data_IF_209718974604
#
_entry.id   IF_209718974604
#
_cell.length_a   1.000
_cell.length_b   1.000
_cell.length_c   1.000
_cell.angle_alpha   90.00
_cell.angle_beta   90.00
_cell.angle_gamma   90.00
#
_symmetry.space_group_name_H-M   'P 1'
#
loop_
_entity.id
_entity.type
_entity.pdbx_description
1 polymer ?
#
# COMPACT_ATOMS: atom_id res chain seq x y z
N UNK A 1 -3.75 15.70 7.26
CA UNK A 1 -3.33 15.46 8.53
C UNK A 1 -4.05 13.80 8.38
N UNK A 2 -4.82 12.90 7.25
CA UNK A 2 -5.26 12.20 7.38
C UNK A 2 -4.26 10.82 6.50
N UNK A 3 -3.31 11.50 5.60
CA UNK A 3 -2.31 11.25 4.47
C UNK A 3 -0.74 10.88 5.24
N UNK A 4 -0.72 11.84 6.80
CA UNK A 4 0.72 11.76 7.45
C UNK A 4 0.42 11.30 8.72
N UNK A 5 -1.26 11.22 9.62
CA UNK A 5 -1.28 10.46 10.73
C UNK A 5 -1.52 9.60 11.15
N UNK A 6 -2.95 9.23 10.11
CA UNK A 6 -4.08 8.51 10.58
C UNK A 6 -4.15 7.54 8.93
N UNK A 7 -3.54 6.81 8.96
CA UNK A 7 -3.54 5.77 7.42
C UNK A 7 -4.47 4.60 7.71
N UNK A 8 -5.12 4.80 8.60
CA UNK A 8 -6.51 3.48 8.96
C UNK A 8 -7.91 4.71 8.61
N UNK A 9 -7.60 5.86 8.27
CA UNK A 9 -9.28 6.78 7.78
C UNK A 9 -8.74 6.51 6.30
N UNK A 10 -7.88 6.55 5.76
CA UNK A 10 -7.22 7.13 4.06
C UNK A 10 -8.32 6.50 2.95
N UNK A 11 -9.02 5.25 2.98
CA UNK A 11 -10.07 4.99 2.31
C UNK A 11 -11.10 5.48 2.68
N UNK A 12 -11.82 5.85 3.98
CA UNK A 12 -12.85 6.64 4.13
C UNK A 12 -12.61 8.52 3.19
N UNK A 13 -11.69 8.49 3.71
CA UNK A 13 -11.03 10.26 3.35
C UNK A 13 -11.00 10.33 1.79
N UNK A 14 -10.28 9.27 1.17
CA UNK A 14 -11.02 9.18 -0.41
C UNK A 14 -12.68 9.11 -0.95
N UNK A 15 -12.66 8.41 -0.54
CA UNK A 15 -14.16 8.06 -0.82
C UNK A 15 -15.37 9.36 -0.65
N UNK A 16 -15.14 10.08 0.58
CA UNK A 16 -15.73 11.03 0.91
C UNK A 16 -15.09 12.10 -0.14
N UNK A 17 -14.14 12.80 -0.30
CA UNK A 17 -13.42 13.57 -0.78
C UNK A 17 -14.12 13.51 -2.44
N UNK A 18 -14.61 12.86 -3.10
CA UNK A 18 -15.04 12.31 -4.37
C UNK A 18 -16.32 12.82 -4.36
N UNK A 19 -17.03 12.74 -3.26
CA UNK A 19 -18.71 13.46 -3.45
C UNK A 19 -18.72 15.26 -3.02
N UNK A 20 -17.16 15.83 -2.41
CA UNK A 20 -17.19 16.99 -2.23
C UNK A 20 -18.16 18.10 -2.83
N UNK A 21 -17.77 17.57 -4.16
CA UNK A 21 -18.71 18.93 -4.55
C UNK A 21 -20.43 18.62 -5.06
N UNK A 22 -21.07 17.33 -4.72
CA UNK A 22 -22.42 17.14 -4.41
C UNK A 22 -22.60 16.22 -3.82
N UNK A 23 -22.54 16.57 -2.46
CA UNK A 23 -22.91 15.53 -1.23
C UNK A 23 -24.08 15.49 -0.91
N UNK A 24 -24.28 13.96 -0.97
CA UNK A 24 -25.93 13.89 -0.07
C UNK A 24 -25.79 13.55 1.02
N UNK A 25 -27.12 13.39 1.83
CA UNK A 25 -27.20 13.05 3.23
C UNK A 25 -26.47 11.76 3.53
N UNK A 26 -26.17 11.01 2.96
CA UNK A 26 -25.38 9.94 3.24
C UNK A 26 -24.28 10.17 3.71
N UNK A 27 -23.38 10.83 2.40
CA UNK A 27 -22.32 10.90 2.17
C UNK A 27 -22.38 12.00 3.71
N UNK A 28 -22.81 12.69 4.50
CA UNK A 28 -22.60 13.89 5.44
C UNK A 28 -22.43 13.05 6.58
N UNK A 29 -23.32 11.74 6.72
CA UNK A 29 -23.73 10.63 7.62
C UNK A 29 -22.75 9.97 7.91
N UNK A 30 -21.95 9.33 6.27
CA UNK A 30 -20.59 8.90 6.63
C UNK A 30 -19.24 9.52 6.70
N UNK A 31 -19.45 10.94 6.69
CA UNK A 31 -18.43 11.82 7.55
C UNK A 31 -18.44 11.95 9.08
N UNK A 32 -19.54 12.08 9.76
CA UNK A 32 -19.76 12.37 10.91
C UNK A 32 -18.71 10.89 11.27
N UNK A 33 -19.46 9.77 10.50
CA UNK A 33 -19.18 8.15 11.46
C UNK A 33 -17.37 8.71 11.41
N UNK A 34 -16.98 9.20 10.00
CA UNK A 34 -15.75 9.14 9.78
C UNK A 34 -15.06 10.39 11.15
N UNK A 35 -15.46 11.09 11.81
CA UNK A 35 -15.00 12.25 12.62
C UNK A 35 -15.52 11.42 13.99
N UNK A 36 -16.13 10.59 14.11
CA UNK A 36 -16.67 10.28 15.61
C UNK A 36 -15.70 9.22 15.73
N UNK A 37 -14.92 8.36 14.95
CA UNK A 37 -14.42 7.14 14.93
C UNK A 37 -12.80 7.81 14.98
N UNK A 38 -12.53 8.94 14.43
CA UNK A 38 -11.21 10.32 15.23
C UNK A 38 -11.12 10.33 16.88
N UNK A 39 -12.26 11.14 17.12
CA UNK A 39 -12.73 11.56 18.33
C UNK A 39 -12.60 10.36 19.23
N UNK A 40 -13.14 8.98 18.84
CA UNK A 40 -13.13 7.86 19.91
C UNK A 40 -11.85 7.24 19.83
N UNK A 41 -10.67 7.55 18.84
CA UNK A 41 -9.61 7.13 18.81
C UNK A 41 -8.89 8.10 18.45
N UNK A 42 -8.56 8.98 19.83
CA UNK A 42 -7.19 9.96 20.01
C UNK A 42 -6.11 10.36 19.06
N UNK A 43 -5.82 9.04 20.01
CA UNK A 43 -4.57 8.31 20.54
C UNK A 43 -3.96 7.36 19.49
N UNK A 44 -4.55 6.93 18.23
CA UNK A 44 -4.51 6.26 17.36
C UNK A 44 -3.70 7.06 16.28
N UNK A 45 -2.17 6.94 16.35
CA UNK A 45 -1.34 7.27 14.82
C UNK A 45 -0.52 6.39 13.75
N UNK A 46 0.07 6.82 13.19
CA UNK A 46 0.76 6.15 12.34
C UNK A 46 2.25 5.78 13.20
N UNK A 47 2.30 4.05 13.20
CA UNK A 47 3.26 3.48 13.75
C UNK A 47 4.59 3.27 13.01
N UNK A 48 5.45 3.58 12.92
CA UNK A 48 6.95 3.50 12.75
C UNK A 48 7.73 2.42 13.13
N UNK A 49 7.49 0.76 13.19
CA UNK A 49 8.24 -0.08 14.49
C UNK A 49 9.06 -0.85 13.19
N UNK A 50 10.60 -0.45 13.42
CA UNK A 50 11.09 -1.72 12.26
C UNK A 50 11.30 -2.49 13.11
N UNK A 51 11.86 -3.68 11.74
CA UNK A 51 12.15 -5.09 12.59
C UNK A 51 13.57 -4.84 13.12
N UNK A 52 14.16 -4.61 12.76
CA UNK A 52 15.76 -3.98 12.67
C UNK A 52 15.92 -3.10 12.51
N UNK A 53 17.25 -2.54 13.81
CA UNK A 53 17.62 -0.97 13.83
C UNK A 53 18.62 -0.93 13.67
N UNK A 54 19.21 -0.42 12.84
CA UNK A 54 20.78 0.05 12.55
C UNK A 54 21.04 1.35 13.61
N UNK A 55 22.05 0.66 13.95
CA UNK A 55 23.64 1.35 15.10
C UNK A 55 23.94 2.78 14.58
N UNK A 56 23.98 3.02 13.22
CA UNK A 56 24.44 3.70 12.90
C UNK A 56 26.51 3.69 12.66
N UNK A 57 26.88 2.87 12.89
CA UNK A 57 28.04 2.03 12.76
C UNK A 57 28.29 1.17 11.56
N UNK A 58 27.40 -0.09 11.65
CA UNK A 58 28.01 -1.01 10.64
C UNK A 58 27.60 -0.69 9.07
N UNK A 59 29.05 -0.57 8.61
CA UNK A 59 28.73 -0.42 7.45
C UNK A 59 28.11 -0.65 6.51
N UNK A 60 28.00 -2.92 7.11
CA UNK A 60 27.42 -4.16 6.00
C UNK A 60 26.32 -3.46 6.32
N UNK A 61 25.75 -3.30 6.99
CA UNK A 61 24.22 -3.50 7.20
C UNK A 61 23.59 -2.82 5.70
N UNK A 62 22.45 -3.61 5.29
CA UNK A 62 21.58 -4.03 3.83
C UNK A 62 20.06 -3.54 4.63
N UNK A 63 19.63 -1.85 4.00
CA UNK A 63 18.54 -1.77 4.86
C UNK A 63 17.24 -2.89 3.60
N UNK A 64 16.29 -3.55 4.19
CA UNK A 64 15.38 -4.37 3.95
C UNK A 64 14.68 -3.01 3.61
N UNK A 65 13.80 -3.10 1.99
CA UNK A 65 12.71 -2.87 1.42
C UNK A 65 11.63 -3.77 0.85
N UNK A 66 10.56 -3.80 1.53
CA UNK A 66 9.23 -4.25 0.98
C UNK A 66 8.04 -3.59 0.26
N UNK A 67 7.00 -4.08 -0.70
CA UNK A 67 6.09 -3.75 -0.81
C UNK A 67 4.57 -4.84 -0.50
N UNK A 68 3.66 -3.82 -0.25
CA UNK A 68 2.52 -4.72 -0.90
C UNK A 68 1.48 -3.89 -1.23
N UNK A 69 0.56 -4.33 -2.44
CA UNK A 69 -0.25 -4.03 -3.74
C UNK A 69 -1.91 -4.81 -2.98
N UNK A 70 -3.03 -4.03 -3.55
CA UNK A 70 -4.28 -4.45 -4.20
C UNK A 70 -4.65 -3.48 -4.82
N UNK A 71 -5.75 -3.69 -5.63
CA UNK A 71 -6.74 -3.01 -6.30
C UNK A 71 -8.04 -3.50 -6.17
N UNK A 72 -8.58 -2.50 -5.92
CA UNK A 72 -10.45 -2.54 -5.53
C UNK A 72 -10.84 -2.67 -7.53
N UNK A 73 -11.06 -3.33 -8.25
CA UNK A 73 -11.14 -3.03 -9.82
C UNK A 73 -12.72 -2.67 -9.50
N UNK A 74 -12.67 -1.54 -10.46
CA UNK A 74 -14.02 -0.98 -11.24
C UNK A 74 -14.97 -0.34 -10.07
N UNK A 75 -14.39 -0.17 -9.19
CA UNK A 75 -14.78 0.26 -7.92
C UNK A 75 -16.16 1.53 -8.20
N UNK A 76 -15.70 2.55 -9.31
CA UNK A 76 -16.40 3.43 -9.10
C UNK A 76 -17.77 3.30 -10.11
N UNK A 77 -19.02 3.24 -9.75
CA UNK A 77 -20.03 2.85 -10.23
C UNK A 77 -20.39 3.71 -11.50
N UNK A 78 -19.74 5.29 -11.43
CA UNK A 78 -19.86 6.14 -12.43
C UNK A 78 -19.12 6.23 -13.81
N UNK A 79 -17.73 6.07 -13.20
CA UNK A 79 -16.36 6.29 -14.06
C UNK A 79 -15.86 4.74 -14.52
N UNK A 80 -16.33 3.97 -13.59
CA UNK A 80 -15.68 2.29 -13.80
C UNK A 80 -14.23 2.34 -13.67
N UNK A 81 -13.46 3.60 -12.42
CA UNK A 81 -12.09 3.36 -12.23
C UNK A 81 -12.10 2.18 -11.15
N UNK A 82 -10.45 2.07 -10.97
CA UNK A 82 -10.31 0.77 -9.95
C UNK A 82 -9.88 1.58 -9.13
N UNK A 83 -9.58 1.14 -7.66
CA UNK A 83 -9.22 1.60 -6.59
C UNK A 83 -7.62 0.89 -6.52
N UNK A 84 -6.25 1.68 -6.41
CA UNK A 84 -4.75 1.40 -5.99
C UNK A 84 -4.84 1.51 -4.26
N UNK A 85 -4.15 0.44 -3.57
CA UNK A 85 -4.48 0.51 -2.42
C UNK A 85 -2.59 -0.17 -2.44
N UNK A 86 -1.41 0.62 -1.90
CA UNK A 86 -0.30 0.23 -1.25
C UNK A 86 0.44 0.71 -0.01
N UNK A 87 1.47 -0.30 -0.23
CA UNK A 87 2.49 0.23 0.97
C UNK A 87 3.89 -0.27 0.61
N UNK A 88 4.88 1.18 0.82
CA UNK A 88 5.92 0.40 1.06
C UNK A 88 6.54 0.14 2.15
N UNK A 89 7.26 -0.36 3.01
CA UNK A 89 7.80 -0.87 4.42
C UNK A 89 9.50 -0.80 4.00
N UNK A 90 10.17 0.14 4.95
CA UNK A 90 11.40 0.10 5.48
C UNK A 90 11.92 -0.90 6.53
N UNK A 91 12.39 -2.13 6.97
CA UNK A 91 12.39 -2.88 8.11
C UNK A 91 11.69 -3.19 8.51
N UNK A 92 10.24 -3.44 7.36
CA UNK A 92 8.89 -3.88 8.18
C UNK A 92 8.27 -2.67 8.41
N UNK A 93 8.25 -1.44 8.84
CA UNK A 93 8.14 -0.60 9.25
C UNK A 93 7.34 -0.13 7.40
N UNK A 94 6.01 0.31 8.31
CA UNK A 94 5.32 1.03 6.77
C UNK A 94 5.81 2.68 6.67
N UNK A 95 6.56 3.13 5.72
CA UNK A 95 7.00 4.38 5.37
C UNK A 95 5.95 4.94 4.23
N UNK A 96 5.59 4.27 3.56
CA UNK A 96 4.47 4.84 2.25
C UNK A 96 3.34 3.99 2.63
N UNK A 97 1.81 4.62 2.87
CA UNK A 97 0.67 4.24 1.98
C UNK A 97 -0.26 5.18 1.35
N UNK A 98 -0.68 4.35 0.54
CA UNK A 98 -2.03 5.09 -0.88
C UNK A 98 -2.72 4.39 -0.67
N UNK A 99 -4.40 4.88 -0.93
CA UNK A 99 -5.20 4.66 -1.11
C UNK A 99 -5.77 5.69 -2.17
N UNK A 100 -5.94 5.40 -3.56
CA UNK A 100 -6.00 6.06 -4.80
C UNK A 100 -6.89 5.88 -5.87
N UNK A 101 -8.00 6.40 -6.06
CA UNK A 101 -8.41 5.87 -7.68
C UNK A 101 -7.49 6.18 -8.94
N UNK A 102 -7.31 4.86 -9.50
CA UNK A 102 -6.83 4.92 -10.94
C UNK A 102 -7.25 6.47 -11.99
N UNK A 103 -6.12 6.53 -12.16
CA UNK A 103 -6.14 7.71 -13.81
C UNK A 103 -6.46 7.32 -14.84
N UNK A 104 -7.14 5.79 -15.09
CA UNK A 104 -7.17 4.90 -16.00
C UNK A 104 -8.09 4.01 -15.39
N UNK A 105 -9.17 3.47 -16.83
CA UNK A 105 -10.32 2.34 -16.47
C UNK A 105 -9.51 1.25 -17.04
N UNK A 106 -9.34 0.03 -16.17
CA UNK A 106 -8.91 -1.21 -16.50
C UNK A 106 -9.79 -2.12 -16.90
N UNK A 107 -9.31 -2.70 -17.59
CA UNK A 107 -10.04 -3.97 -18.22
C UNK A 107 -9.90 -5.06 -17.93
N UNK A 108 -9.61 -5.31 -16.97
CA UNK A 108 -9.51 -6.65 -16.76
C UNK A 108 -8.86 -6.30 -14.86
N UNK A 109 -9.26 -7.31 -14.10
CA UNK A 109 -8.77 -7.40 -12.72
C UNK A 109 -7.30 -7.70 -12.71
N UNK A 110 -6.35 -8.07 -13.50
CA UNK A 110 -5.30 -8.22 -13.80
C UNK A 110 -4.56 -6.61 -13.65
N UNK A 111 -5.49 -6.45 -14.79
CA UNK A 111 -4.58 -4.77 -15.21
C UNK A 111 -4.48 -3.56 -13.82
N UNK A 112 -5.68 -3.89 -13.03
CA UNK A 112 -5.78 -2.63 -12.29
C UNK A 112 -4.94 -3.33 -11.11
N UNK A 113 -4.33 -4.45 -10.76
CA UNK A 113 -3.26 -5.16 -9.96
C UNK A 113 -2.03 -4.64 -10.49
N UNK A 114 -1.92 -4.59 -11.63
CA UNK A 114 -0.79 -4.47 -12.25
C UNK A 114 -0.31 -2.69 -12.03
N UNK A 115 -1.20 -1.98 -12.02
CA UNK A 115 -1.04 -0.53 -12.20
C UNK A 115 -0.85 -0.31 -10.53
N UNK A 116 -1.49 -0.70 -9.64
CA UNK A 116 -1.13 -0.94 -7.98
C UNK A 116 0.28 -1.41 -7.34
N UNK A 117 0.35 -2.60 -8.28
CA UNK A 117 1.72 -2.80 -8.25
C UNK A 117 2.89 -2.03 -8.46
N UNK A 118 2.93 -1.47 -9.84
CA UNK A 118 3.74 -0.06 -10.26
C UNK A 118 3.99 0.91 -9.59
N UNK A 119 3.11 1.35 -9.39
CA UNK A 119 3.11 2.27 -8.13
C UNK A 119 3.44 2.03 -6.93
N UNK A 120 3.30 0.84 -6.71
CA UNK A 120 4.30 0.60 -5.05
C UNK A 120 5.73 0.55 -5.31
N UNK A 121 5.86 -0.19 -6.45
CA UNK A 121 7.34 -0.68 -7.09
C UNK A 121 8.07 1.15 -7.08
N UNK A 122 7.41 1.75 -7.66
CA UNK A 122 7.67 3.39 -7.74
C UNK A 122 8.07 3.85 -6.43
N UNK A 123 7.38 4.02 -5.76
CA UNK A 123 7.64 4.28 -4.02
C UNK A 123 8.74 3.06 -3.37
N UNK A 124 8.90 2.13 -3.78
CA UNK A 124 10.02 1.05 -3.33
C UNK A 124 11.24 1.55 -3.71
N UNK A 125 11.35 2.38 -5.35
CA UNK A 125 12.63 2.57 -5.85
C UNK A 125 12.95 3.65 -5.60
N UNK A 126 12.17 4.94 -5.20
CA UNK A 126 12.17 5.84 -4.62
C UNK A 126 13.30 5.96 -3.12
N UNK A 127 12.37 5.15 -2.43
CA UNK A 127 12.98 4.78 -1.19
C UNK A 127 14.44 3.78 -1.07
N UNK A 128 14.67 3.12 -2.23
CA UNK A 128 15.72 2.20 -2.56
C UNK A 128 16.99 3.82 -2.78
N UNK A 129 16.59 4.75 -3.74
CA UNK A 129 17.34 5.69 -4.34
C UNK A 129 17.41 6.42 -3.21
N UNK A 130 17.07 6.85 -2.29
CA UNK A 130 17.02 7.69 -1.03
C UNK A 130 18.31 7.15 -0.26
N UNK A 131 17.92 5.79 0.09
CA UNK A 131 19.02 5.42 1.11
C UNK A 131 20.45 5.22 0.18
N UNK A 132 20.32 4.73 -0.76
CA UNK A 132 21.52 4.41 -1.39
C UNK A 132 22.09 6.22 -1.45
N UNK A 133 21.28 7.31 -1.70
CA UNK A 133 21.96 8.38 -2.09
C UNK A 133 22.55 8.93 -0.79
N UNK A 134 22.57 8.68 0.37
CA UNK A 134 23.14 8.70 1.76
C UNK A 134 24.53 7.90 2.05
N UNK A 135 24.69 6.70 0.71
CA UNK A 135 26.07 6.12 1.10
C UNK A 135 24.98 4.55 1.33
N UNK A 136 24.19 4.75 2.02
CA UNK A 136 23.97 2.97 2.64
C UNK A 136 23.40 2.00 1.71
N UNK A 137 23.54 0.95 1.88
CA UNK A 137 22.96 0.01 1.34
C UNK A 137 21.69 -0.68 1.40
N UNK A 138 21.40 -1.30 0.16
CA UNK A 138 19.81 -1.96 0.13
C UNK A 138 19.84 -3.14 -0.21
N UNK A 139 19.19 -4.45 0.36
CA UNK A 139 19.03 -5.72 0.19
C UNK A 139 18.54 -5.93 -0.73
N UNK A 140 18.72 -6.79 -1.77
CA UNK A 140 18.14 -7.08 -2.91
C UNK A 140 18.06 -8.47 -3.29
N UNK A 141 16.96 -8.94 -3.93
CA UNK A 141 15.69 -8.05 -4.33
C UNK A 141 15.00 -7.59 -3.05
N UNK A 142 14.59 -6.51 -3.36
CA UNK A 142 13.41 -6.03 -2.66
C UNK A 142 11.76 -6.94 -2.97
N UNK A 143 11.33 -7.13 -1.87
CA UNK A 143 10.08 -8.13 -2.09
C UNK A 143 8.71 -7.64 -2.29
N UNK A 144 8.03 -7.79 -3.50
CA UNK A 144 6.75 -7.01 -3.61
C UNK A 144 5.72 -8.13 -3.37
N UNK A 145 4.83 -7.86 -2.66
CA UNK A 145 3.78 -9.06 -2.53
C UNK A 145 2.14 -8.54 -3.06
N UNK A 146 1.50 -9.26 -3.72
CA UNK A 146 0.55 -9.34 -4.47
C UNK A 146 -0.68 -10.64 -3.99
N UNK A 147 -1.69 -10.23 -3.81
CA UNK A 147 -2.90 -11.39 -4.34
C UNK A 147 -3.59 -11.93 -5.15
N UNK A 148 -2.89 -11.33 -6.26
CA UNK A 148 -3.57 -11.80 -7.76
C UNK A 148 -2.71 -12.86 -8.18
N UNK A 149 -2.85 -13.86 -8.37
CA UNK A 149 -2.27 -14.95 -8.95
C UNK A 149 -1.81 -15.15 -10.79
N UNK A 150 -3.03 -14.31 -11.31
CA UNK A 150 -2.45 -13.67 -12.61
C UNK A 150 -1.97 -12.88 -13.18
N UNK A 151 -2.01 -11.48 -12.38
CA UNK A 151 -0.79 -10.88 -12.15
C UNK A 151 0.61 -10.87 -11.71
N UNK A 152 0.53 -12.28 -11.23
CA UNK A 152 1.89 -12.62 -10.51
C UNK A 152 2.69 -13.37 -11.88
N UNK A 153 1.65 -14.37 -12.49
CA UNK A 153 1.57 -15.37 -13.17
C UNK A 153 2.52 -14.39 -14.64
N UNK A 154 1.59 -13.14 -14.74
CA UNK A 154 2.04 -12.16 -15.96
C UNK A 154 3.49 -11.62 -15.94
N UNK A 155 3.93 -11.51 -14.44
CA UNK A 155 5.04 -11.39 -14.51
C UNK A 155 6.80 -12.18 -14.54
N UNK A 156 6.09 -13.44 -14.41
CA UNK A 156 6.93 -14.52 -14.27
C UNK A 156 7.12 -15.00 -15.47
N UNK A 157 6.32 -14.98 -16.40
CA UNK A 157 6.26 -15.47 -17.66
C UNK A 157 5.62 -14.71 -18.73
N UNK A 158 6.51 -15.02 -19.99
CA UNK A 158 6.88 -14.06 -21.54
C UNK A 158 5.51 -14.71 -21.65
N UNK A 159 4.31 -15.38 -21.93
CA UNK A 159 3.38 -16.18 -23.03
C UNK A 159 2.20 -15.18 -22.75
N UNK A 160 2.16 -14.14 -22.82
CA UNK A 160 0.85 -13.30 -22.97
C UNK A 160 0.53 -13.21 -24.38
N UNK A 161 -0.03 -13.88 -25.03
CA UNK A 161 -0.15 -13.94 -26.79
C UNK A 161 -1.34 -12.34 -26.79
N UNK A 162 -1.08 -11.61 -27.46
CA UNK A 162 -1.47 -10.29 -28.52
C UNK A 162 -2.90 -9.89 -27.64
N UNK A 163 -3.28 -9.96 -26.55
CA UNK A 163 -4.20 -9.21 -26.13
C UNK A 163 -4.01 -7.46 -25.21
N UNK A 164 -2.50 -8.00 -25.24
CA UNK A 164 -2.13 -6.99 -23.69
C UNK A 164 -1.48 -5.69 -24.09
N UNK A 165 -1.29 -5.23 -25.50
CA UNK A 165 -0.38 -3.87 -25.53
C UNK A 165 -0.36 -2.81 -24.93
N UNK A 166 -1.71 -2.63 -24.45
CA UNK A 166 -1.99 -1.56 -23.41
C UNK A 166 -1.32 -1.68 -22.34
N UNK A 167 -1.08 -2.85 -22.01
CA UNK A 167 -0.33 -3.23 -20.07
C UNK A 167 0.97 -3.48 -20.78
N UNK A 168 1.75 -3.28 -21.97
CA UNK A 168 2.91 -3.74 -22.32
C UNK A 168 3.80 -3.06 -21.42
N UNK A 169 3.66 -1.74 -21.31
CA UNK A 169 4.92 -0.83 -20.66
C UNK A 169 4.88 -1.16 -19.16
N UNK A 170 4.16 -0.38 -18.38
CA UNK A 170 4.54 -1.76 -17.06
C UNK A 170 4.38 -2.57 -17.04
N UNK A 171 4.09 -3.44 -17.39
CA UNK A 171 4.87 -5.28 -17.74
C UNK A 171 6.44 -5.59 -18.03
N UNK A 172 6.67 -4.51 -18.79
CA UNK A 172 8.21 -4.71 -19.01
C UNK A 172 8.92 -3.70 -17.86
N UNK A 173 8.54 -2.87 -17.58
CA UNK A 173 8.91 -2.26 -16.01
C UNK A 173 9.46 -3.13 -14.77
N UNK A 174 7.85 -3.76 -14.96
CA UNK A 174 8.05 -5.02 -13.70
C UNK A 174 9.09 -6.30 -14.26
N UNK A 175 9.17 -6.27 -15.24
CA UNK A 175 9.86 -7.39 -15.32
C UNK A 175 11.21 -7.15 -15.98
N UNK A 176 11.59 -5.85 -16.07
CA UNK A 176 13.22 -5.39 -15.51
C UNK A 176 13.65 -5.14 -15.11
N UNK A 177 12.84 -4.77 -14.07
CA UNK A 177 13.78 -4.66 -12.35
C UNK A 177 13.50 -6.54 -11.86
N UNK A 178 12.77 -7.22 -12.32
CA UNK A 178 12.70 -9.11 -11.91
C UNK A 178 13.90 -9.74 -12.21
N UNK A 179 14.12 -9.21 -13.81
CA UNK A 179 15.14 -10.19 -14.56
C UNK A 179 16.39 -9.34 -14.36
N UNK A 180 16.85 -8.23 -13.56
CA UNK A 180 17.94 -7.40 -13.57
C UNK A 180 18.34 -7.89 -12.07
N UNK A 181 17.13 -8.37 -11.20
CA UNK A 181 17.13 -8.93 -9.88
C UNK A 181 17.18 -7.63 -8.65
N UNK A 182 16.38 -6.76 -9.22
CA UNK A 182 15.88 -5.36 -8.23
C UNK A 182 14.85 -6.03 -7.45
N UNK A 183 13.65 -6.37 -7.91
CA UNK A 183 12.72 -6.83 -7.34
C UNK A 183 12.53 -8.47 -7.94
N UNK A 184 11.60 -8.64 -6.61
CA UNK A 184 10.94 -9.93 -6.80
C UNK A 184 9.34 -10.21 -6.41
N UNK A 185 8.43 -10.27 -7.23
CA UNK A 185 6.93 -10.33 -6.77
C UNK A 185 6.74 -11.97 -6.16
N UNK A 186 6.23 -11.56 -5.48
CA UNK A 186 5.64 -12.90 -4.37
C UNK A 186 4.33 -12.55 -4.11
N UNK A 187 3.37 -14.05 -4.43
CA UNK A 187 1.64 -14.09 -4.26
C UNK A 187 1.98 -13.98 -2.78
N UNK A 188 0.47 -13.79 -2.19
CA UNK A 188 0.25 -13.29 -1.05
C UNK A 188 -1.89 -13.95 -0.72
N UNK A 189 -1.52 -14.98 0.18
CA UNK A 189 -2.67 -14.83 0.14
C UNK A 189 -4.02 -13.57 0.63
N UNK A 190 -4.99 -13.13 0.28
CA UNK A 190 -5.65 -12.12 -0.14
C UNK A 190 -6.27 -12.04 1.44
N UNK A 191 -6.43 -12.67 2.03
CA UNK A 191 -7.49 -12.62 3.57
C UNK A 191 -6.50 -11.95 4.41
N UNK A 192 -5.01 -12.28 3.79
CA UNK A 192 -3.51 -11.68 4.61
C UNK A 192 -2.97 -10.26 4.38
N UNK A 193 -4.05 -9.97 3.53
CA UNK A 193 -3.34 -8.78 2.96
C UNK A 193 -4.05 -7.29 3.66
N UNK A 194 -2.96 -6.78 4.47
CA UNK A 194 -3.32 -5.34 5.27
C UNK A 194 -3.39 -4.08 4.29
N UNK A 195 -3.47 -4.01 2.85
CA UNK A 195 -3.26 -2.73 1.95
C UNK A 195 -4.68 -3.13 1.49
N UNK A 196 -5.83 -4.50 1.69
CA UNK A 196 -6.97 -4.23 1.39
C UNK A 196 -8.09 -3.23 2.10
N UNK A 197 -7.42 -2.95 3.41
CA UNK A 197 -8.38 -1.90 3.81
C UNK A 197 -8.08 -0.19 3.24
N UNK A 198 -7.22 -0.32 2.83
CA UNK A 198 -6.82 0.97 1.53
C UNK A 198 -7.52 1.12 -0.02
N UNK A 199 -8.51 -0.10 -0.24
CA UNK A 199 -9.22 -0.16 -0.94
C UNK A 199 -10.72 -0.65 -0.97
N UNK A 200 -10.80 -1.48 0.24
CA UNK A 200 -11.68 -1.88 0.26
C UNK A 200 -12.55 -1.87 1.55
N UNK A 201 -14.21 -1.71 1.68
CA UNK A 201 -14.94 -1.54 2.94
C UNK A 201 -15.23 -2.76 3.68
N UNK A 202 -13.71 -2.78 4.76
CA UNK A 202 -13.39 -3.78 5.73
C UNK A 202 -14.66 -3.87 6.87
N UNK A 203 -15.10 -5.29 7.38
CA UNK A 203 -15.50 -5.56 8.51
C UNK A 203 -14.64 -5.14 9.49
N UNK A 204 -15.22 -4.68 10.94
CA UNK A 204 -14.73 -4.22 12.11
C UNK A 204 -13.85 -5.05 12.72
N UNK A 205 -13.90 -6.56 12.74
CA UNK A 205 -12.53 -7.59 12.66
C UNK A 205 -11.44 -7.37 11.58
N UNK A 206 -12.03 -7.42 10.45
CA UNK A 206 -11.25 -7.22 9.15
C UNK A 206 -10.30 -6.23 9.14
N UNK A 207 -11.02 -4.94 9.35
CA UNK A 207 -10.63 -3.69 9.53
C UNK A 207 -9.02 -3.62 10.86
N UNK A 208 -9.97 -3.90 11.87
CA UNK A 208 -8.69 -4.15 13.32
C UNK A 208 -7.58 -4.95 12.79
N UNK A 209 -8.02 -5.84 12.22
CA UNK A 209 -6.48 -6.72 11.47
C UNK A 209 -5.52 -6.20 11.07
N UNK A 210 -6.27 -5.27 9.47
CA UNK A 210 -5.10 -4.81 8.79
C UNK A 210 -4.53 -3.74 9.39
N UNK A 211 -5.32 -2.59 10.29
CA UNK A 211 -5.01 -1.46 10.75
C UNK A 211 -3.73 -1.61 12.01
N UNK A 212 -3.95 -2.27 12.81
CA UNK A 212 -2.36 -3.39 13.27
C UNK A 212 -1.60 -3.08 12.73
N UNK A 213 -0.68 -2.95 11.35
CA UNK A 213 -0.03 -2.99 10.87
C UNK A 213 0.85 -1.60 10.48
N UNK A 214 -0.59 -0.56 10.24
CA UNK A 214 -0.52 0.56 10.21
C UNK A 214 -0.53 1.38 11.25
N UNK A 215 -1.47 1.67 12.40
CA UNK A 215 -1.10 2.46 13.31
C UNK A 215 -1.14 1.61 14.57
N UNK A 216 -0.56 2.60 15.50
CA UNK A 216 -0.55 1.90 17.05
C UNK A 216 -1.25 2.74 17.88
N UNK A 217 -1.43 2.02 18.96
CA UNK A 217 -2.71 2.78 20.42
C UNK A 217 -1.79 2.62 21.66
N UNK A 218 -1.16 3.62 21.85
CA UNK A 218 -0.99 4.30 23.19
C UNK A 218 0.47 2.70 24.23
N UNK A 219 1.18 2.14 23.11
CA UNK A 219 2.37 1.38 23.48
C UNK A 219 2.90 2.22 24.33
N UNK A 220 3.55 3.52 23.73
CA UNK A 220 4.64 4.49 24.23
C UNK A 220 4.45 5.17 25.93
N UNK A 221 2.79 4.81 26.45
CA UNK A 221 2.50 5.32 28.12
C UNK A 221 3.07 4.53 28.55
N UNK A 222 2.72 3.11 28.47
CA UNK A 222 3.33 1.96 29.50
C UNK A 222 4.89 2.43 29.87
N UNK A 223 5.54 2.96 29.11
CA UNK A 223 7.31 3.29 29.66
C UNK A 223 7.45 4.06 30.54
N UNK A 224 6.78 5.37 30.35
CA UNK A 224 6.55 6.44 31.22
C UNK A 224 6.30 6.52 32.74
N UNK A 225 5.51 5.51 33.42
CA UNK A 225 5.01 5.07 34.55
C UNK A 225 6.18 3.86 35.21
N UNK A 226 7.59 3.91 34.99
CA UNK A 226 8.50 2.87 35.65
C UNK A 226 9.44 3.98 35.72
N UNK A 227 9.26 4.62 36.99
CA UNK A 227 9.70 5.67 38.12
C UNK A 227 9.34 5.32 39.62
#
# INVERSE_FOLDING_TARGET
MARWSRPDIQNSVRELTRQGSCPTKAHIKAMHRAMDFCVATPKRGWFLKPERVWDGKDKNFKFRISGQSDSDYAKCPVTRRSVSGYSAFLEGAAVTVKSAMQKIVSLSVTEAEMVAAVQCVQDMMYIKRLIESMGLQVELPMELEIDNRGAQDLFNNWSAGGRTRHMETRMFFLRDLQEDGTIKVKWRKGMDNPVDMFTKNLSGPAFNKCAKVFVGEDEYMKEENIE
#
